data_IF_245946211928
#
_entry.id   IF_245946211928
#
_cell.length_a   1.000
_cell.length_b   1.000
_cell.length_c   1.000
_cell.angle_alpha   90.00
_cell.angle_beta   90.00
_cell.angle_gamma   90.00
#
_symmetry.space_group_name_H-M   'P 1'
#
loop_
_entity.id
_entity.type
_entity.pdbx_description
1 polymer ?
#
# COMPACT_ATOMS: atom_id res chain seq x y z
N UNK A 1 -17.19 2.13 10.63
CA UNK A 1 -17.51 3.54 10.07
C UNK A 1 -15.83 3.94 10.12
N UNK A 2 -15.81 4.08 8.63
CA UNK A 2 -14.29 4.89 8.21
C UNK A 2 -14.06 6.04 8.74
N UNK A 3 -12.46 5.83 9.00
CA UNK A 3 -11.77 7.32 9.95
C UNK A 3 -11.39 8.32 8.95
N UNK A 4 -12.57 8.94 8.78
CA UNK A 4 -11.99 10.50 7.72
C UNK A 4 -11.15 11.65 7.85
N UNK A 5 -11.15 11.03 9.38
CA UNK A 5 -9.64 12.02 9.78
C UNK A 5 -8.00 11.48 9.20
N UNK A 6 -8.17 10.22 8.17
CA UNK A 6 -6.77 9.79 7.41
C UNK A 6 -6.89 10.66 6.04
N UNK A 7 -8.26 10.98 5.53
CA UNK A 7 -8.03 11.71 4.20
C UNK A 7 -7.47 12.66 4.02
N UNK A 8 -7.21 13.25 5.01
CA UNK A 8 -6.47 14.96 5.04
C UNK A 8 -4.98 14.96 4.95
N UNK A 9 -4.36 13.57 4.70
CA UNK A 9 -2.51 12.97 4.14
C UNK A 9 -3.07 12.55 2.77
N UNK A 10 -3.69 11.29 2.51
CA UNK A 10 -3.56 10.90 1.34
C UNK A 10 -4.13 11.36 0.41
N UNK A 11 -3.89 11.23 -1.01
CA UNK A 11 -3.87 11.46 -2.46
C UNK A 11 -5.59 10.88 -2.68
N UNK A 12 -6.11 11.32 -3.03
CA UNK A 12 -7.33 11.15 -3.94
C UNK A 12 -6.56 9.65 -4.51
N UNK A 13 -5.67 10.09 -5.50
CA UNK A 13 -4.80 9.09 -6.57
C UNK A 13 -4.01 8.09 -5.56
N UNK A 14 -3.44 8.17 -4.54
CA UNK A 14 -3.60 7.13 -3.62
C UNK A 14 -4.52 5.91 -3.28
N UNK A 15 -5.87 6.56 -2.54
CA UNK A 15 -6.92 5.64 -2.56
C UNK A 15 -7.33 4.56 -4.17
N UNK A 16 -7.41 5.83 -4.62
CA UNK A 16 -7.82 4.77 -6.50
C UNK A 16 -7.03 3.77 -6.45
N UNK A 17 -5.55 3.97 -6.41
CA UNK A 17 -4.69 3.05 -6.55
C UNK A 17 -4.66 1.54 -5.81
N UNK A 18 -4.85 2.07 -4.55
CA UNK A 18 -5.65 1.16 -3.43
C UNK A 18 -6.49 0.62 -3.42
N UNK A 19 -7.49 0.91 -3.92
CA UNK A 19 -9.37 0.08 -4.09
C UNK A 19 -8.57 -1.07 -4.99
N UNK A 20 -7.82 -0.53 -6.38
CA UNK A 20 -7.45 -1.23 -7.35
C UNK A 20 -6.68 -2.34 -7.01
N UNK A 21 -5.77 -2.46 -6.14
CA UNK A 21 -4.81 -3.53 -6.00
C UNK A 21 -5.58 -4.17 -4.73
N UNK A 22 -6.47 -3.84 -3.85
CA UNK A 22 -7.02 -4.41 -2.97
C UNK A 22 -7.57 -6.08 -2.79
N UNK A 23 -7.21 -6.48 -3.72
CA UNK A 23 -7.74 -8.05 -3.97
C UNK A 23 -6.18 -8.09 -4.19
N UNK A 24 -5.20 -8.15 -4.64
CA UNK A 24 -3.85 -8.56 -5.56
C UNK A 24 -3.42 -9.44 -3.96
N UNK A 25 -2.39 -10.78 -4.35
CA UNK A 25 -2.01 -11.42 -3.34
C UNK A 25 -0.86 -10.64 -2.90
N UNK A 26 0.11 -11.43 -1.83
CA UNK A 26 1.21 -10.38 -1.17
C UNK A 26 2.20 -10.79 -2.69
N UNK A 27 2.27 -11.52 -3.11
CA UNK A 27 3.33 -12.15 -3.83
C UNK A 27 3.42 -10.75 -5.10
N UNK A 28 1.88 -10.67 -5.73
CA UNK A 28 1.59 -9.51 -6.56
C UNK A 28 1.92 -7.99 -6.39
N UNK A 29 1.64 -7.61 -4.89
CA UNK A 29 2.20 -6.50 -4.30
C UNK A 29 3.27 -6.02 -4.26
N UNK A 30 4.19 -6.98 -3.96
CA UNK A 30 5.65 -6.86 -4.12
C UNK A 30 6.03 -6.80 -5.23
N UNK A 31 5.69 -7.66 -5.84
CA UNK A 31 6.36 -7.78 -7.27
C UNK A 31 6.18 -6.32 -7.94
N UNK A 32 4.89 -5.88 -7.45
CA UNK A 32 4.76 -4.24 -8.04
C UNK A 32 5.11 -3.05 -7.29
N UNK A 33 5.13 -3.51 -6.17
CA UNK A 33 6.22 -2.64 -5.60
C UNK A 33 7.80 -2.46 -5.80
N UNK A 34 8.32 -3.02 -6.03
CA UNK A 34 9.38 -3.60 -7.00
C UNK A 34 9.56 -2.50 -8.21
N UNK A 35 8.89 -2.87 -9.29
CA UNK A 35 8.97 -2.32 -10.26
C UNK A 35 8.27 -1.46 -10.67
N UNK A 36 7.80 -0.59 -9.54
CA UNK A 36 6.80 1.00 -9.46
C UNK A 36 7.89 1.70 -9.43
N UNK A 37 7.41 2.74 -10.49
CA UNK A 37 8.87 3.97 -10.05
C UNK A 37 7.83 5.29 -9.37
N UNK A 38 6.69 4.88 -9.21
CA UNK A 38 5.38 6.08 -8.49
C UNK A 38 5.54 5.77 -6.54
N UNK A 39 5.83 6.84 -6.42
CA UNK A 39 5.47 6.87 -4.74
C UNK A 39 4.04 7.13 -4.07
N UNK A 40 3.08 7.32 -5.16
CA UNK A 40 2.02 7.19 -4.52
C UNK A 40 1.07 5.54 -5.14
N UNK A 41 1.75 5.36 -5.66
CA UNK A 41 1.64 3.74 -6.02
C UNK A 41 2.33 2.54 -5.15
N UNK A 42 3.54 3.13 -4.57
CA UNK A 42 3.99 2.60 -3.53
C UNK A 42 3.62 2.96 -2.13
N UNK A 43 3.03 3.88 -2.30
CA UNK A 43 2.52 4.18 -0.48
C UNK A 43 0.99 3.32 -0.58
N UNK A 44 0.43 3.25 -1.76
CA UNK A 44 -0.95 2.83 -1.74
C UNK A 44 -0.73 1.10 -0.86
N UNK A 45 0.60 0.20 -1.87
CA UNK A 45 0.95 -0.98 -1.26
C UNK A 45 1.51 -0.74 0.02
N UNK A 46 1.75 -0.28 0.50
CA UNK A 46 2.02 0.32 1.62
C UNK A 46 1.11 0.23 3.25
N UNK A 47 0.10 1.00 2.55
CA UNK A 47 -1.02 0.95 3.11
C UNK A 47 -1.83 -0.77 3.29
N UNK A 48 -1.64 -1.10 2.08
CA UNK A 48 -2.52 -2.47 1.82
C UNK A 48 -2.10 -3.42 2.82
N UNK A 49 -0.34 -3.41 3.20
CA UNK A 49 -0.01 -3.98 4.14
C UNK A 49 -0.24 -3.95 5.46
N UNK A 50 -0.51 -2.25 5.54
CA UNK A 50 -0.88 -2.10 7.32
C UNK A 50 -2.29 -2.63 7.28
N UNK A 51 -3.09 -2.10 6.27
CA UNK A 51 -4.72 -2.67 6.64
C UNK A 51 -5.15 -3.87 7.05
N UNK A 52 -4.18 -5.16 6.53
CA UNK A 52 -3.63 -6.84 6.17
C UNK A 52 -3.15 -7.16 8.06
N UNK A 53 -2.45 -6.16 8.34
CA UNK A 53 -2.11 -6.50 10.07
C UNK A 53 -0.91 -6.51 10.05
N UNK A 54 0.24 -6.09 9.07
CA UNK A 54 1.87 -6.19 8.60
C UNK A 54 2.15 -4.72 9.95
N UNK A 55 2.98 -5.12 10.42
CA UNK A 55 4.34 -4.28 11.62
C UNK A 55 5.14 -3.33 10.29
N UNK A 56 5.52 -2.40 10.87
CA UNK A 56 6.11 -1.44 9.57
C UNK A 56 7.76 -2.32 9.18
N UNK A 57 8.28 -2.87 10.15
CA UNK A 57 9.38 -3.91 10.25
C UNK A 57 9.23 -5.12 9.49
N UNK A 58 8.23 -5.92 9.45
CA UNK A 58 7.81 -7.00 8.30
C UNK A 58 7.25 -6.29 6.83
N UNK A 59 6.82 -4.84 6.53
CA UNK A 59 7.07 -4.58 5.60
C UNK A 59 8.28 -4.06 4.79
N UNK A 60 9.33 -3.60 5.57
CA UNK A 60 10.23 -3.30 5.22
C UNK A 60 11.01 -4.71 4.83
N UNK A 61 11.02 -5.43 5.62
CA UNK A 61 11.46 -6.97 5.58
C UNK A 61 11.04 -7.59 4.12
N UNK A 62 9.71 -7.56 3.79
CA UNK A 62 9.24 -7.52 2.65
C UNK A 62 9.45 -6.76 1.32
N UNK A 63 9.53 -5.68 1.24
CA UNK A 63 9.99 -4.74 0.16
C UNK A 63 11.34 -4.58 0.19
N UNK A 64 12.62 -4.80 0.71
CA UNK A 64 14.13 -4.59 0.70
C UNK A 64 14.30 -5.61 0.09
N UNK A 65 14.02 -7.17 0.48
CA UNK A 65 14.36 -8.35 -0.16
C UNK A 65 14.57 -8.06 -1.55
#
# INVERSE_FOLDING_TARGET
>A
MFNFKIFNRISTEVLTIKNDLQLNSEIQLITKYKTSTSEDYKKAIILIFKERGYSALEIGQLLEN
#
